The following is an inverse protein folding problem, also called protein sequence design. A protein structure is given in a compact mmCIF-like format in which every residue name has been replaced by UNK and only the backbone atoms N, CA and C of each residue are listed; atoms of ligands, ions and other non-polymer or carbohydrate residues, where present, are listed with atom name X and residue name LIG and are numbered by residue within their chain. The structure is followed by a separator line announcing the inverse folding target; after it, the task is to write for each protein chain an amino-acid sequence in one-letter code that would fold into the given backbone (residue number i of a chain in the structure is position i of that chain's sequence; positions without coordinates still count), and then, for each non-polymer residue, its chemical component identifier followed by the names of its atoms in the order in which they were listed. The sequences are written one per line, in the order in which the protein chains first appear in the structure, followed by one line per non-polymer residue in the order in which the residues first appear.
data_IF_594153206881
#
_entry.id   IF_594153206881
#
_cell.length_a   1.000
_cell.length_b   1.000
_cell.length_c   1.000
_cell.angle_alpha   90.00
_cell.angle_beta   90.00
_cell.angle_gamma   90.00
#
_symmetry.space_group_name_H-M   'P 1'
#
loop_
_entity.id
_entity.type
_entity.pdbx_description
1 polymer ?
#
# COMPACT_ATOMS: atom_id res chain seq x y z
N UNK A 1 41.71 -19.60 4.99
CA UNK A 1 42.12 -18.31 5.60
C UNK A 1 42.24 -17.28 4.15
N UNK A 2 41.23 -16.56 4.30
CA UNK A 2 41.18 -15.15 3.76
C UNK A 2 40.28 -14.18 4.74
N UNK A 3 41.54 -13.20 4.75
CA UNK A 3 41.46 -12.22 6.12
C UNK A 3 39.95 -11.19 6.04
N UNK A 4 39.44 -11.11 6.94
CA UNK A 4 38.77 -10.47 8.20
C UNK A 4 40.00 -8.77 8.55
N UNK A 5 39.55 -8.05 6.54
CA UNK A 5 40.29 -6.87 6.59
C UNK A 5 39.50 -5.21 6.06
N UNK A 6 37.91 -5.59 5.89
CA UNK A 6 37.28 -4.33 5.71
C UNK A 6 36.64 -3.78 7.23
N UNK A 7 37.11 -3.88 8.49
CA UNK A 7 36.80 -3.21 9.32
C UNK A 7 37.50 -1.63 10.16
N UNK A 8 38.53 -1.32 8.72
CA UNK A 8 38.83 -0.58 9.54
C UNK A 8 38.84 1.37 9.37
N UNK A 9 38.45 1.30 7.69
CA UNK A 9 38.34 2.85 7.86
C UNK A 9 36.97 2.89 7.12
N UNK A 10 36.19 3.72 8.23
CA UNK A 10 35.33 4.69 7.70
C UNK A 10 34.87 4.96 5.95
N UNK A 11 33.85 4.94 5.12
CA UNK A 11 33.80 5.03 3.82
C UNK A 11 34.20 6.37 3.97
N UNK A 12 35.38 6.16 2.74
CA UNK A 12 36.05 7.51 2.53
C UNK A 12 35.23 8.32 2.02
N UNK A 13 34.29 8.04 1.07
CA UNK A 13 33.49 8.99 0.09
C UNK A 13 32.56 9.17 1.28
N UNK A 14 32.45 8.84 2.36
CA UNK A 14 31.00 9.24 2.93
C UNK A 14 31.73 10.69 3.89
N UNK A 15 32.86 9.64 4.44
CA UNK A 15 33.86 11.20 5.64
C UNK A 15 33.71 12.47 4.15
N UNK A 16 34.03 12.28 2.97
CA UNK A 16 33.93 13.35 1.97
C UNK A 16 32.55 14.32 1.87
N UNK A 17 31.47 13.10 1.76
CA UNK A 17 29.94 13.86 1.28
C UNK A 17 29.83 15.18 2.93
N UNK A 18 30.39 14.10 3.89
CA UNK A 18 29.85 15.17 5.52
C UNK A 18 30.81 16.16 5.11
N UNK A 19 32.49 16.52 5.32
CA UNK A 19 33.24 17.14 5.25
C UNK A 19 32.17 18.13 4.13
N UNK A 20 32.43 17.89 2.96
CA UNK A 20 31.40 19.06 2.00
C UNK A 20 30.41 19.74 2.56
N UNK A 21 29.40 18.91 3.01
CA UNK A 21 28.87 19.53 3.57
C UNK A 21 28.50 20.41 5.00
N UNK A 22 29.26 19.94 5.72
CA UNK A 22 29.95 21.24 6.94
C UNK A 22 30.71 22.11 6.23
N UNK A 23 31.57 22.37 5.29
CA UNK A 23 32.64 23.46 5.17
C UNK A 23 31.85 24.49 4.06
N UNK A 24 30.43 23.47 3.16
CA UNK A 24 29.34 24.72 2.70
C UNK A 24 28.75 25.51 3.84
N UNK A 25 28.43 25.24 4.43
CA UNK A 25 27.30 25.82 5.85
C UNK A 25 28.37 26.44 6.59
N UNK A 26 29.48 26.38 6.94
CA UNK A 26 30.58 27.48 7.18
C UNK A 26 31.59 26.52 8.19
N UNK A 27 32.12 26.94 9.61
CA UNK A 27 33.14 25.93 10.16
C UNK A 27 33.11 25.13 10.78
N UNK A 28 33.83 24.19 11.33
CA UNK A 28 33.46 23.19 11.78
C UNK A 28 33.05 23.55 13.45
N UNK A 29 33.95 24.74 13.77
CA UNK A 29 33.14 25.71 15.34
C UNK A 29 31.67 25.96 15.39
N UNK A 30 31.25 26.58 13.96
CA UNK A 30 29.82 27.52 13.82
C UNK A 30 29.20 26.32 13.74
N UNK A 31 29.29 24.24 13.15
CA UNK A 31 28.35 23.55 12.99
C UNK A 31 28.13 23.11 14.21
N UNK A 32 29.09 23.27 15.08
CA UNK A 32 29.36 22.69 16.43
C UNK A 32 28.43 22.79 17.14
N UNK A 33 28.93 24.27 17.25
CA UNK A 33 27.52 25.31 18.34
C UNK A 33 26.03 25.04 17.78
N UNK A 34 25.96 24.72 16.42
CA UNK A 34 24.45 24.80 15.82
C UNK A 34 24.20 23.66 16.10
N UNK A 35 24.98 22.56 15.89
CA UNK A 35 24.35 21.12 15.89
C UNK A 35 24.57 20.65 17.14
N UNK A 36 25.21 20.81 18.52
CA UNK A 36 25.66 20.47 19.61
C UNK A 36 26.12 18.95 19.50
N UNK A 37 27.29 18.94 18.21
CA UNK A 37 28.33 17.86 18.11
C UNK A 37 29.60 18.43 17.95
N UNK A 38 30.71 17.71 18.75
CA UNK A 38 31.92 18.17 19.58
C UNK A 38 32.55 18.71 18.04
N UNK A 39 33.50 19.89 18.05
CA UNK A 39 34.56 20.04 16.42
C UNK A 39 35.19 18.68 16.76
N UNK A 40 35.59 17.76 17.32
CA UNK A 40 36.96 17.14 17.51
C UNK A 40 35.71 15.37 16.75
N UNK A 41 34.52 15.35 17.21
CA UNK A 41 33.44 14.17 16.55
C UNK A 41 33.52 14.53 15.09
N UNK A 42 33.37 16.11 14.84
CA UNK A 42 33.10 16.42 13.20
C UNK A 42 34.53 16.23 12.25
N UNK A 43 35.62 16.65 13.03
CA UNK A 43 36.84 16.56 12.42
C UNK A 43 36.93 14.70 11.86
N UNK A 44 36.55 14.08 13.41
CA UNK A 44 36.70 12.80 12.82
C UNK A 44 36.21 12.10 12.24
N UNK A 45 34.60 12.48 12.14
CA UNK A 45 34.01 12.26 10.63
C UNK A 45 33.88 12.28 9.41
N UNK A 46 34.82 13.90 8.89
CA UNK A 46 35.23 14.37 7.94
C UNK A 46 36.57 14.14 7.30
N UNK A 47 37.30 13.63 8.25
CA UNK A 47 38.28 12.75 7.75
C UNK A 47 38.15 11.17 7.99
N UNK A 48 37.40 10.31 8.09
CA UNK A 48 36.83 9.28 7.85
C UNK A 48 37.66 8.56 9.16
N UNK A 49 38.02 8.75 10.05
CA UNK A 49 38.27 8.06 11.43
C UNK A 49 37.44 7.64 12.08
N UNK A 50 36.16 7.63 12.18
CA UNK A 50 35.03 7.66 12.91
C UNK A 50 33.55 7.70 11.90
N UNK A 51 32.87 6.27 11.88
CA UNK A 51 31.67 6.68 11.38
C UNK A 51 30.46 7.38 12.62
N UNK A 52 29.87 8.46 11.73
CA UNK A 52 28.67 8.98 12.93
C UNK A 52 27.92 8.24 13.07
N UNK A 53 27.39 8.48 14.46
CA UNK A 53 26.80 7.80 14.94
C UNK A 53 24.95 8.25 14.37
N UNK A 54 24.30 7.46 14.22
CA UNK A 54 22.81 7.96 13.69
C UNK A 54 22.36 9.40 13.79
N UNK A 55 22.13 9.96 15.37
CA UNK A 55 22.13 11.06 15.94
C UNK A 55 23.02 12.12 15.58
N UNK A 56 24.39 11.91 15.72
CA UNK A 56 25.05 12.96 14.96
C UNK A 56 24.92 13.19 13.35
N UNK A 57 24.24 12.35 12.68
CA UNK A 57 24.84 12.39 11.23
C UNK A 57 23.14 13.06 10.99
N UNK A 58 21.94 12.97 11.84
CA UNK A 58 21.09 13.47 11.63
C UNK A 58 20.77 14.75 12.01
N UNK A 59 21.90 15.22 13.30
CA UNK A 59 22.42 16.80 13.87
C UNK A 59 22.76 17.59 12.41
N UNK A 60 24.10 16.88 12.08
CA UNK A 60 24.62 17.68 10.72
C UNK A 60 23.57 17.83 9.59
N UNK A 61 23.07 17.24 9.20
CA UNK A 61 22.26 16.78 8.12
C UNK A 61 20.81 17.80 8.38
N UNK A 62 20.29 18.47 9.27
CA UNK A 62 20.00 19.23 9.87
C UNK A 62 20.64 20.25 9.88
N UNK A 63 21.00 21.10 10.30
CA UNK A 63 21.82 22.28 10.37
C UNK A 63 22.67 22.57 8.88
N UNK A 64 23.16 21.51 8.16
CA UNK A 64 23.79 21.63 6.95
C UNK A 64 22.28 21.70 5.65
N UNK A 65 21.02 21.91 6.17
CA UNK A 65 20.42 21.27 5.02
C UNK A 65 19.93 20.48 4.16
N UNK A 66 21.03 19.24 4.41
CA UNK A 66 21.42 18.23 3.62
C UNK A 66 20.13 16.99 3.62
N UNK A 67 19.74 16.18 2.77
CA UNK A 67 19.04 14.67 2.74
C UNK A 67 20.48 14.14 3.74
N UNK A 68 19.88 13.39 4.56
CA UNK A 68 20.36 12.22 5.93
C UNK A 68 20.77 11.27 4.60
N UNK A 69 20.15 10.28 3.58
CA UNK A 69 20.51 9.53 3.26
C UNK A 69 21.53 9.65 2.09
N UNK A 70 21.38 11.27 1.35
CA UNK A 70 22.55 11.34 0.73
C UNK A 70 24.43 11.72 1.43
N UNK A 71 23.68 12.30 2.50
CA UNK A 71 25.16 12.32 3.19
C UNK A 71 25.89 10.67 3.94
N UNK A 72 24.80 9.61 4.01
CA UNK A 72 25.53 8.22 4.74
C UNK A 72 25.62 7.61 3.31
N UNK A 73 24.52 7.45 2.54
CA UNK A 73 25.06 6.48 1.49
C UNK A 73 25.26 6.94 0.23
N UNK A 74 25.02 8.12 -0.18
CA UNK A 74 25.48 9.04 -1.29
C UNK A 74 23.86 9.07 -1.89
N UNK A 75 24.40 9.93 -3.59
CA UNK A 75 23.74 10.11 -4.56
C UNK A 75 23.13 8.44 -5.06
N UNK A 76 22.15 8.05 -4.61
CA UNK A 76 21.71 6.35 -5.02
C UNK A 76 20.79 6.31 -5.39
N UNK A 77 20.58 6.95 -6.66
CA UNK A 77 19.24 6.56 -7.86
C UNK A 77 19.12 5.58 -7.95
N UNK A 78 20.24 4.19 -7.68
CA UNK A 78 20.05 3.17 -7.67
C UNK A 78 19.72 2.32 -6.21
N UNK A 79 19.76 2.84 -5.08
CA UNK A 79 19.09 2.23 -3.78
C UNK A 79 17.22 2.66 -3.64
N UNK A 80 17.27 3.68 -4.65
CA UNK A 80 16.05 4.31 -4.25
C UNK A 80 15.32 3.04 -5.69
N UNK A 81 16.09 3.06 -6.99
CA UNK A 81 15.52 2.35 -7.28
C UNK A 81 15.35 0.55 -7.11
N UNK A 82 15.99 0.21 -6.25
CA UNK A 82 16.24 -1.06 -5.28
C UNK A 82 15.14 -0.95 -3.74
N UNK A 83 14.70 -0.05 -3.23
CA UNK A 83 13.56 0.23 -2.46
C UNK A 83 12.14 0.05 -3.21
N UNK A 84 12.29 0.62 -4.15
CA UNK A 84 11.30 0.61 -5.04
C UNK A 84 10.76 -0.88 -5.93
N UNK A 85 11.94 -1.32 -6.42
CA UNK A 85 11.52 -2.56 -6.50
C UNK A 85 11.09 -3.66 -5.33
N UNK A 86 11.54 -3.42 -4.27
CA UNK A 86 11.37 -4.22 -3.54
C UNK A 86 10.11 -4.39 -2.49
N UNK A 87 9.50 -2.76 -2.99
CA UNK A 87 7.79 -2.66 -2.47
C UNK A 87 7.11 -3.20 -3.51
N UNK A 88 7.75 -3.08 -5.23
CA UNK A 88 6.41 -3.69 -6.36
C UNK A 88 6.54 -4.86 -6.60
N UNK A 89 7.50 -5.79 -5.40
CA UNK A 89 7.53 -6.95 -5.63
C UNK A 89 6.62 -8.05 -5.17
N UNK A 90 6.22 -7.33 -3.92
CA UNK A 90 5.39 -7.73 -2.59
C UNK A 90 3.85 -7.74 -3.19
N UNK A 91 3.14 -6.72 -4.66
CA UNK A 91 2.10 -6.39 -4.33
C UNK A 91 1.29 -7.27 -5.78
N UNK A 92 2.16 -8.26 -6.14
CA UNK A 92 1.16 -9.19 -7.19
C UNK A 92 1.26 -8.43 -9.15
N UNK A 93 2.75 -8.13 -9.25
CA UNK A 93 3.02 -8.37 -10.30
C UNK A 93 3.94 -6.68 -11.24
N UNK A 94 4.58 -6.95 -12.10
CA UNK A 94 5.34 -6.36 -13.15
C UNK A 94 3.90 -4.87 -14.21
N UNK A 95 3.62 -4.51 -13.51
CA UNK A 95 2.78 -3.35 -14.25
C UNK A 95 3.64 -2.29 -14.11
N UNK A 96 4.62 -1.87 -15.44
CA UNK A 96 5.38 -0.80 -15.90
C UNK A 96 4.66 0.38 -15.76
N UNK A 97 3.36 0.59 -16.03
CA UNK A 97 2.95 1.97 -15.66
C UNK A 97 2.08 1.98 -14.18
N UNK A 98 2.16 1.01 -13.53
CA UNK A 98 1.60 1.18 -12.16
C UNK A 98 3.03 1.61 -11.42
N UNK A 99 4.11 1.38 -11.88
CA UNK A 99 5.84 1.53 -11.01
C UNK A 99 6.00 2.78 -10.99
N UNK A 100 5.61 3.56 -12.87
CA UNK A 100 6.40 4.58 -12.92
C UNK A 100 5.28 5.74 -12.70
N UNK A 101 4.34 5.21 -12.12
CA UNK A 101 3.07 6.42 -11.59
C UNK A 101 3.61 6.24 -9.70
N UNK A 102 3.82 5.16 -9.47
CA UNK A 102 4.10 5.03 -7.86
C UNK A 102 6.01 6.50 -7.47
N UNK A 103 6.78 6.01 -8.62
CA UNK A 103 7.87 6.70 -8.70
C UNK A 103 7.40 8.01 -9.45
N UNK A 104 6.50 8.43 -9.87
CA UNK A 104 6.40 9.93 -9.95
C UNK A 104 5.74 10.53 -9.00
N UNK A 105 4.84 10.00 -8.11
CA UNK A 105 3.86 10.30 -6.99
C UNK A 105 5.20 10.44 -5.91
N UNK A 106 5.95 9.64 -5.53
CA UNK A 106 7.12 9.64 -4.48
C UNK A 106 7.95 10.97 -4.53
N UNK A 107 8.78 10.67 -6.12
CA UNK A 107 9.38 12.33 -6.48
C UNK A 107 8.61 13.52 -6.36
N UNK A 108 7.54 13.59 -6.99
CA UNK A 108 6.85 14.92 -6.78
C UNK A 108 6.29 15.24 -5.57
N UNK A 109 5.85 14.75 -4.54
CA UNK A 109 5.35 14.82 -3.42
C UNK A 109 6.45 16.06 -2.30
N UNK A 110 7.98 15.44 -3.24
CA UNK A 110 8.91 16.52 -2.53
C UNK A 110 8.93 17.82 -2.69
N UNK A 111 8.14 18.27 -3.97
CA UNK A 111 8.00 19.34 -4.35
C UNK A 111 7.04 20.21 -4.26
N UNK A 112 6.04 19.51 -3.71
CA UNK A 112 4.93 20.14 -3.58
C UNK A 112 4.47 21.00 -2.18
N UNK A 113 4.02 22.04 -2.28
CA UNK A 113 3.51 22.57 -1.11
C UNK A 113 2.53 22.10 -0.09
N UNK A 114 2.45 22.15 0.84
CA UNK A 114 1.93 21.88 2.14
C UNK A 114 -0.05 21.43 2.27
N UNK A 115 -0.13 21.95 1.62
CA UNK A 115 -1.69 22.50 0.97
C UNK A 115 -2.16 21.44 -0.16
N UNK A 116 -1.32 21.30 -0.55
CA UNK A 116 -1.40 19.70 -1.94
C UNK A 116 -1.03 18.64 -1.57
N UNK A 117 -0.10 18.50 -0.43
CA UNK A 117 0.28 17.25 0.01
C UNK A 117 -1.06 16.62 0.78
N UNK A 118 -1.48 17.73 2.09
CA UNK A 118 -3.02 17.67 2.34
C UNK A 118 -4.11 16.92 1.68
N UNK A 119 -4.32 17.72 0.25
CA UNK A 119 -5.34 17.55 -0.78
C UNK A 119 -4.97 16.15 -1.34
N UNK A 120 -3.65 15.81 -1.45
CA UNK A 120 -3.54 14.35 -2.06
C UNK A 120 -3.61 13.26 -1.14
N UNK A 121 -3.39 13.55 0.66
CA UNK A 121 -4.17 12.86 1.39
C UNK A 121 -5.45 12.56 1.38
N UNK A 122 -6.33 13.39 1.26
CA UNK A 122 -7.60 13.40 1.45
C UNK A 122 -8.58 12.59 -0.10
N UNK A 123 -7.27 12.67 -0.62
CA UNK A 123 -8.02 11.88 -2.30
C UNK A 123 -7.52 10.86 -2.00
N UNK A 124 -6.79 10.35 -1.30
CA UNK A 124 -6.05 8.86 -1.01
C UNK A 124 -6.95 8.02 0.02
N UNK A 125 -7.00 9.14 1.25
CA UNK A 125 -8.51 8.19 2.04
C UNK A 125 -9.47 7.52 1.07
N UNK A 126 -9.99 8.65 0.47
CA UNK A 126 -11.03 8.88 -0.39
C UNK A 126 -11.69 7.47 -1.22
N UNK A 127 -10.43 7.54 -2.09
CA UNK A 127 -10.76 6.34 -3.00
C UNK A 127 -9.95 4.82 -2.50
N UNK A 128 -9.26 5.10 -0.74
CA UNK A 128 -9.15 4.07 -0.32
C UNK A 128 -10.60 3.33 0.18
N UNK A 129 -11.28 4.16 0.52
CA UNK A 129 -12.97 3.79 1.75
C UNK A 129 -13.65 3.81 0.53
N UNK A 130 -13.83 4.47 -0.93
CA UNK A 130 -14.71 3.60 -1.78
C UNK A 130 -13.96 2.41 -2.20
N UNK A 131 -13.18 1.97 -2.79
CA UNK A 131 -12.24 0.49 -2.69
C UNK A 131 -12.93 -0.75 -2.17
N UNK A 132 -12.71 -0.08 -0.67
CA UNK A 132 -13.11 -1.01 0.41
C UNK A 132 -14.35 -1.33 0.50
N UNK A 133 -15.86 0.01 0.26
CA UNK A 133 -17.28 -0.32 0.31
C UNK A 133 -17.20 -1.13 -0.89
N UNK A 134 -17.06 -0.08 -2.42
CA UNK A 134 -17.34 -1.13 -3.38
C UNK A 134 -17.21 -2.91 -3.49
N UNK A 135 -15.78 -3.51 -3.05
CA UNK A 135 -15.27 -4.63 -2.22
C UNK A 135 -16.23 -5.42 -1.38
N UNK A 136 -16.92 -4.56 -0.14
CA UNK A 136 -17.08 -4.98 0.53
C UNK A 136 -19.02 -5.50 -0.25
N UNK A 137 -19.13 -4.35 -1.00
CA UNK A 137 -20.93 -4.88 -1.64
C UNK A 137 -20.95 -6.14 -2.93
N UNK A 138 -19.21 -5.73 -3.44
CA UNK A 138 -19.54 -6.54 -4.86
C UNK A 138 -19.08 -7.95 -3.74
N UNK A 139 -18.29 -7.95 -3.09
CA UNK A 139 -18.35 -9.47 -2.24
C UNK A 139 -19.81 -10.06 -1.06
N UNK A 140 -20.50 -8.85 -0.68
CA UNK A 140 -21.66 -9.43 -0.35
C UNK A 140 -22.32 -9.91 -1.42
N UNK A 141 -22.83 -9.52 -2.82
CA UNK A 141 -23.71 -9.45 -4.00
C UNK A 141 -23.09 -11.01 -4.46
N UNK A 142 -21.68 -11.27 -4.73
CA UNK A 142 -21.23 -12.57 -5.30
C UNK A 142 -21.33 -13.67 -4.19
N UNK A 143 -21.47 -13.87 -2.96
CA UNK A 143 -21.87 -14.07 -1.72
C UNK A 143 -23.50 -15.26 -1.80
N UNK A 144 -24.00 -13.90 -2.15
CA UNK A 144 -25.49 -14.06 -2.41
C UNK A 144 -26.41 -14.51 -3.16
N UNK A 145 -25.28 -14.52 -4.45
CA UNK A 145 -25.22 -15.12 -5.81
C UNK A 145 -24.73 -16.41 -5.83
N UNK A 146 -23.61 -16.55 -4.90
CA UNK A 146 -23.13 -18.20 -4.58
C UNK A 146 -24.42 -18.72 -3.95
N UNK A 147 -24.88 -18.36 -2.94
CA UNK A 147 -26.30 -19.33 -1.72
C UNK A 147 -27.45 -19.25 -2.88
N UNK A 148 -27.62 -18.17 -3.79
CA UNK A 148 -28.87 -18.58 -4.31
C UNK A 148 -28.50 -19.79 -5.83
N UNK A 149 -27.55 -19.97 -6.39
CA UNK A 149 -27.00 -21.45 -7.15
C UNK A 149 -26.92 -22.43 -6.26
N UNK A 150 -26.49 -22.46 -5.02
CA UNK A 150 -26.82 -23.76 -4.55
C UNK A 150 -27.93 -24.08 -3.81
N UNK A 151 -28.89 -22.99 -3.40
CA UNK A 151 -30.46 -23.15 -3.40
C UNK A 151 -31.26 -24.55 -4.93
N UNK A 152 -30.83 -23.43 -5.89
CA UNK A 152 -31.21 -23.77 -7.36
C UNK A 152 -30.59 -25.33 -8.01
N UNK A 153 -29.63 -25.48 -7.05
CA UNK A 153 -28.68 -26.87 -7.36
C UNK A 153 -27.89 -27.12 -8.50
N UNK A 154 -27.46 -25.58 -9.03
CA UNK A 154 -26.70 -24.68 -10.43
C UNK A 154 -25.30 -25.37 -9.82
N UNK A 155 -24.62 -26.18 -9.79
CA UNK A 155 -23.53 -26.57 -8.74
C UNK A 155 -21.98 -26.24 -10.14
N UNK A 156 -22.64 -25.85 -11.11
CA UNK A 156 -21.19 -25.22 -12.41
C UNK A 156 -20.92 -23.88 -12.34
N UNK A 157 -21.93 -23.53 -11.69
CA UNK A 157 -22.27 -21.88 -11.77
C UNK A 157 -21.88 -21.70 -10.52
N UNK A 158 -22.20 -22.59 -9.42
CA UNK A 158 -22.22 -21.96 -7.75
C UNK A 158 -20.40 -22.45 -7.68
N UNK A 159 -19.68 -23.26 -8.29
CA UNK A 159 -18.36 -23.41 -8.26
C UNK A 159 -17.35 -22.49 -8.63
N UNK A 160 -17.84 -21.74 -9.86
CA UNK A 160 -17.02 -20.91 -10.46
C UNK A 160 -17.18 -19.79 -9.52
N UNK A 161 -18.61 -19.45 -9.13
CA UNK A 161 -18.77 -18.01 -7.93
C UNK A 161 -18.03 -18.55 -6.59
N UNK A 162 -18.09 -19.61 -6.42
CA UNK A 162 -16.64 -20.04 -5.12
C UNK A 162 -15.50 -19.63 -5.36
N UNK A 163 -15.01 -20.15 -6.83
CA UNK A 163 -13.85 -19.73 -6.91
C UNK A 163 -13.37 -18.15 -6.82
N UNK A 164 -14.21 -17.17 -7.10
CA UNK A 164 -14.19 -15.90 -7.54
C UNK A 164 -14.21 -15.54 -6.21
N UNK A 165 -14.74 -16.10 -5.20
CA UNK A 165 -14.70 -15.43 -3.94
C UNK A 165 -13.57 -15.61 -3.03
N UNK A 166 -12.76 -16.73 -2.97
CA UNK A 166 -11.39 -17.52 -2.69
C UNK A 166 -10.63 -16.75 -3.51
N UNK A 167 -10.50 -16.56 -4.45
CA UNK A 167 -9.05 -16.07 -5.62
C UNK A 167 -9.11 -14.47 -5.51
N UNK A 168 -10.06 -13.44 -5.47
CA UNK A 168 -10.05 -12.57 -5.77
C UNK A 168 -10.93 -11.74 -4.07
N UNK A 169 -11.14 -12.00 -3.67
CA UNK A 169 -12.30 -11.47 -1.99
C UNK A 169 -11.93 -11.86 -0.97
N UNK A 170 -10.53 -13.07 -0.90
CA UNK A 170 -10.65 -13.84 0.25
C UNK A 170 -11.50 -14.25 1.51
N UNK A 171 -12.18 -15.21 0.64
CA UNK A 171 -12.90 -16.14 1.38
C UNK A 171 -12.38 -17.06 1.40
N UNK A 172 -12.17 -17.83 2.73
CA UNK A 172 -11.42 -19.43 2.66
C UNK A 172 -12.89 -20.29 2.45
N UNK A 173 -12.59 -21.61 1.95
CA UNK A 173 -13.50 -22.60 1.61
C UNK A 173 -14.46 -23.07 2.89
N UNK A 174 -13.93 -23.17 4.21
CA UNK A 174 -14.46 -22.95 5.37
C UNK A 174 -15.56 -22.26 5.62
N UNK A 175 -15.49 -20.85 5.33
CA UNK A 175 -16.67 -19.82 5.48
C UNK A 175 -17.55 -19.99 3.99
N UNK A 176 -17.20 -20.76 3.03
CA UNK A 176 -18.53 -21.24 1.86
C UNK A 176 -19.01 -22.06 2.36
N UNK A 177 -18.55 -23.06 3.29
CA UNK A 177 -19.04 -24.14 3.40
C UNK A 177 -20.72 -24.36 4.14
N UNK A 178 -21.50 -25.30 3.61
CA UNK A 178 -22.78 -25.24 3.34
C UNK A 178 -23.19 -25.00 5.05
N UNK A 179 -22.41 -25.87 6.12
CA UNK A 179 -22.66 -25.57 7.52
C UNK A 179 -22.79 -24.09 8.22
N UNK A 180 -21.26 -23.56 7.11
CA UNK A 180 -21.19 -21.94 7.94
C UNK A 180 -22.31 -21.24 6.77
N UNK A 181 -23.10 -21.28 6.22
CA UNK A 181 -24.23 -20.94 5.48
C UNK A 181 -25.37 -21.25 5.89
N UNK A 182 -25.48 -21.94 6.42
CA UNK A 182 -26.59 -22.60 7.02
C UNK A 182 -27.79 -21.61 7.34
N UNK A 183 -27.73 -20.62 8.37
CA UNK A 183 -28.48 -19.50 8.54
C UNK A 183 -28.61 -18.67 7.23
N UNK A 184 -27.92 -18.31 6.63
CA UNK A 184 -27.97 -17.16 5.40
C UNK A 184 -28.74 -18.00 4.54
N UNK A 185 -28.21 -19.17 3.95
CA UNK A 185 -29.15 -20.55 2.83
C UNK A 185 -30.85 -20.30 3.45
N UNK A 186 -31.09 -20.10 4.36
CA UNK A 186 -32.34 -20.51 5.11
C UNK A 186 -33.51 -19.29 4.71
N UNK A 187 -32.40 -17.97 5.10
CA UNK A 187 -32.71 -16.90 4.72
C UNK A 187 -33.25 -16.65 3.41
N UNK A 188 -32.16 -16.53 2.53
CA UNK A 188 -32.08 -16.49 1.26
C UNK A 188 -33.72 -17.53 0.78
N UNK A 189 -33.42 -18.81 0.84
CA UNK A 189 -34.73 -19.42 0.28
C UNK A 189 -35.97 -18.93 1.04
N UNK A 190 -35.94 -18.33 2.37
CA UNK A 190 -37.42 -17.62 2.77
C UNK A 190 -37.85 -16.41 1.53
N UNK A 191 -36.82 -15.93 1.37
CA UNK A 191 -36.91 -14.18 0.09
C UNK A 191 -36.91 -14.87 -1.71
N UNK A 192 -36.53 -15.99 -1.49
CA UNK A 192 -36.46 -16.67 -2.98
C UNK A 192 -37.83 -17.15 -2.58
N UNK A 193 -38.73 -17.83 -1.93
CA UNK A 193 -39.96 -18.18 -2.16
C UNK A 193 -41.10 -17.31 -2.15
N UNK A 194 -40.68 -15.69 -1.10
CA UNK A 194 -41.64 -14.63 -1.18
C UNK A 194 -42.06 -13.98 -2.36
N UNK A 195 -40.34 -13.82 -3.27
CA UNK A 195 -40.08 -13.36 -4.59
C UNK A 195 -41.50 -14.15 -5.57
N UNK A 196 -41.47 -15.59 -5.71
CA UNK A 196 -41.84 -16.26 -6.53
C UNK A 196 -43.23 -15.92 -6.66
N UNK A 197 -43.85 -16.11 -5.20
CA UNK A 197 -45.44 -15.78 -4.85
C UNK A 197 -45.95 -14.75 -5.30
N UNK A 198 -45.36 -13.52 -5.38
CA UNK A 198 -45.52 -12.12 -5.35
C UNK A 198 -45.49 -12.27 -7.42
N UNK A 199 -44.19 -12.52 -7.82
CA UNK A 199 -44.37 -12.94 -9.52
C UNK A 199 -45.59 -13.66 -9.58
N UNK A 200 -45.73 -14.36 -9.49
CA UNK A 200 -47.52 -15.59 -9.38
C UNK A 200 -48.21 -14.68 -9.30
N UNK A 201 -48.67 -14.28 -8.33
CA UNK A 201 -49.90 -13.12 -8.41
C UNK A 201 -50.15 -11.90 -9.35
N UNK A 202 -48.58 -11.47 -9.62
CA UNK A 202 -48.69 -10.06 -9.97
C UNK A 202 -48.78 -11.40 -11.97
N UNK A 203 -48.26 -12.13 -12.66
CA UNK A 203 -48.56 -12.80 -13.70
C UNK A 203 -50.52 -12.70 -13.64
N UNK A 204 -50.99 -13.83 -12.73
CA UNK A 204 -52.34 -13.91 -12.77
C UNK A 204 -53.04 -12.87 -12.44
N UNK A 205 -52.88 -11.74 -11.92
CA UNK A 205 -53.37 -10.42 -12.20
C UNK A 205 -53.46 -10.09 -13.57
N UNK A 206 -52.02 -9.87 -14.21
CA UNK A 206 -52.06 -9.35 -15.55
C UNK A 206 -52.57 -10.39 -16.19
N UNK A 207 -52.87 -11.80 -16.59
CA UNK A 207 -54.13 -12.63 -17.30
C UNK A 207 -55.17 -12.36 -17.32
N UNK A 208 -55.49 -11.69 -16.01
CA UNK A 208 -56.84 -11.39 -15.43
C UNK A 208 -57.09 -10.09 -15.96
N UNK A 209 -56.22 -9.51 -16.18
CA UNK A 209 -56.64 -7.84 -17.00
C UNK A 209 -57.05 -7.87 -18.57
N UNK A 210 -56.14 -8.98 -19.06
CA UNK A 210 -55.77 -9.67 -20.64
C UNK A 210 -57.22 -10.70 -21.21
N UNK A 211 -57.65 -10.87 -20.32
CA UNK A 211 -58.74 -11.76 -20.56
C UNK A 211 -60.52 -11.13 -20.08
N UNK A 212 -60.23 -9.81 -19.92
CA UNK A 212 -61.85 -9.07 -19.54
C UNK A 212 -62.09 -9.26 -20.91
N UNK A 213 -63.46 -9.86 -21.54
CA UNK A 213 -63.95 -9.77 -22.94
C UNK A 213 -64.37 -8.20 -23.11
N UNK A 214 -64.76 -7.68 -24.50
CA UNK A 214 -65.30 -6.55 -24.82
C UNK A 214 -66.77 -6.70 -24.46
#
# INVERSE_FOLDING_TARGET
MIENEHQGMADKNRAERFKAAILATGTYEEVAEKSGVSVSTLVRISSGKTDPKLSDAVKIAKITRQNLNDLVYGETKEQQVEAVKSFVTALNGTDEATDEAYRSIIWKLTSLYKEDIQAINVQIQALSEFRHKQRTTERASLKRTYIENLIEKRSDIADMIRKELVENYGFTDDELSEAQLEYEIVTERKRLEKEKEERKKAIEKTEKMFRRPL
#
